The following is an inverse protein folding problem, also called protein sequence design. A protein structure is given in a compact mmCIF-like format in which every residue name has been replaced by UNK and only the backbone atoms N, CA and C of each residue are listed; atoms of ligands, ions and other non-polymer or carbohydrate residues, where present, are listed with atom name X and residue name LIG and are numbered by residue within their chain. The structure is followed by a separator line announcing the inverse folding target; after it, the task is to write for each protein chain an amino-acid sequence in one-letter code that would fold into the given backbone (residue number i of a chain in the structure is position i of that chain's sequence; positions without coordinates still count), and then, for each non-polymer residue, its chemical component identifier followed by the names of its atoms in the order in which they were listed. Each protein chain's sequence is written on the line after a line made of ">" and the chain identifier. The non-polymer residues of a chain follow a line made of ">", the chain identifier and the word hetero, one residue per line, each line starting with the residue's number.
data_IF_795326689770
#
_entry.id   IF_795326689770
#
_cell.length_a   1.000
_cell.length_b   1.000
_cell.length_c   1.000
_cell.angle_alpha   90.00
_cell.angle_beta   90.00
_cell.angle_gamma   90.00
#
_symmetry.space_group_name_H-M   'P 1'
#
loop_
_entity.id
_entity.type
_entity.pdbx_description
1 polymer ?
#
# COMPACT_ATOMS: atom_id res chain seq x y z
N UNK A 1 4.51 -21.34 5.75
CA UNK A 1 4.27 -20.32 4.81
C UNK A 1 5.23 -19.83 3.82
N UNK A 2 4.64 -18.94 2.89
CA UNK A 2 6.46 -18.60 1.79
C UNK A 2 6.16 -17.13 1.73
N UNK A 3 7.37 -16.87 0.84
CA UNK A 3 7.62 -15.34 0.47
C UNK A 3 6.69 -14.74 0.09
N UNK A 4 6.61 -13.56 -0.66
CA UNK A 4 6.21 -13.02 -1.79
C UNK A 4 7.35 -13.07 -2.38
N UNK A 5 7.06 -13.91 -4.36
CA UNK A 5 8.32 -14.21 -4.92
C UNK A 5 8.91 -12.80 -5.03
N UNK A 6 10.60 -13.22 -5.53
CA UNK A 6 11.20 -12.20 -5.71
C UNK A 6 10.76 -11.31 -7.18
N UNK A 7 10.49 -10.32 -7.16
CA UNK A 7 10.73 -9.37 -8.37
C UNK A 7 11.71 -8.19 -8.66
N UNK A 8 12.12 -7.54 -9.66
CA UNK A 8 12.68 -6.54 -9.45
C UNK A 8 11.83 -5.22 -8.60
N UNK A 9 12.77 -4.24 -7.79
CA UNK A 9 12.26 -3.62 -7.54
C UNK A 9 12.23 -4.12 -5.76
N UNK A 10 11.72 -2.98 -5.13
CA UNK A 10 11.51 -2.63 -3.45
C UNK A 10 9.50 -2.81 -3.34
N UNK A 11 9.49 -3.75 -2.34
CA UNK A 11 8.27 -3.64 -2.23
C UNK A 11 7.68 -2.54 -1.27
N UNK A 12 6.59 -2.19 -2.35
CA UNK A 12 5.57 -0.90 -1.48
C UNK A 12 4.57 -1.15 -0.91
N UNK A 13 3.55 -1.92 -1.44
CA UNK A 13 2.44 -2.33 -0.63
C UNK A 13 2.75 -4.17 -0.77
N UNK A 14 1.98 -4.53 0.48
CA UNK A 14 1.65 -5.75 0.76
C UNK A 14 0.18 -6.48 0.95
N UNK A 15 -0.64 -6.80 -0.41
CA UNK A 15 -1.85 -7.01 -0.54
C UNK A 15 -2.68 -7.76 -1.31
N UNK A 16 -3.38 -8.30 -0.98
CA UNK A 16 -3.81 -9.48 -1.72
C UNK A 16 -5.46 -9.35 -2.24
N UNK A 17 -6.74 -10.10 -3.00
CA UNK A 17 -8.20 -10.21 -2.82
C UNK A 17 -7.89 -11.81 -3.18
N UNK A 18 -8.79 -12.02 -2.11
CA UNK A 18 -9.07 -13.30 -2.19
C UNK A 18 -10.13 -13.27 -3.09
N UNK A 19 -10.78 -14.92 -3.43
CA UNK A 19 -11.74 -15.17 -3.85
C UNK A 19 -12.85 -14.91 -4.30
N UNK A 20 -13.18 -13.95 -3.14
CA UNK A 20 -14.57 -14.06 -2.60
C UNK A 20 -14.65 -12.03 -2.80
N UNK A 21 -13.49 -11.36 -3.02
CA UNK A 21 -13.27 -10.18 -3.26
C UNK A 21 -12.73 -9.31 -2.61
N UNK A 22 -12.41 -10.09 -1.03
CA UNK A 22 -12.24 -9.31 -0.02
C UNK A 22 -10.70 -9.07 -0.22
N UNK A 23 -10.02 -7.52 0.19
CA UNK A 23 -8.75 -7.29 0.03
C UNK A 23 -7.85 -7.25 1.53
N UNK A 24 -7.07 -7.81 1.56
CA UNK A 24 -6.28 -8.14 2.81
C UNK A 24 -4.20 -7.63 2.39
N UNK A 25 -4.45 -6.57 3.48
CA UNK A 25 -3.06 -5.75 3.48
C UNK A 25 -2.34 -6.00 4.97
N UNK A 26 -1.03 -5.93 4.31
CA UNK A 26 -0.32 -5.85 5.63
C UNK A 26 0.83 -4.83 5.38
N UNK A 27 0.63 -3.84 6.73
CA UNK A 27 1.45 -2.56 6.36
C UNK A 27 2.51 -2.30 7.14
N UNK A 28 2.38 -3.14 8.13
CA UNK A 28 3.98 -3.42 9.01
C UNK A 28 4.42 -5.05 9.56
N UNK A 29 5.25 -4.98 10.08
CA UNK A 29 6.06 -5.96 10.75
C UNK A 29 5.10 -6.88 11.23
N UNK A 30 4.16 -6.80 12.40
CA UNK A 30 3.64 -7.04 13.03
C UNK A 30 2.06 -6.93 12.75
N UNK A 31 1.66 -6.63 11.18
CA UNK A 31 0.46 -6.59 10.49
C UNK A 31 0.00 -7.92 10.19
N UNK A 32 -0.54 -8.51 11.23
CA UNK A 32 -1.58 -9.40 10.63
C UNK A 32 -2.80 -9.79 9.99
N UNK A 33 -2.82 -9.64 9.08
CA UNK A 33 -4.67 -9.61 8.24
C UNK A 33 -4.65 -10.92 7.99
N UNK A 34 -5.96 -11.30 8.07
CA UNK A 34 -6.47 -12.90 7.88
C UNK A 34 -8.05 -12.86 7.40
N UNK A 35 -8.32 -13.68 6.76
CA UNK A 35 -10.04 -13.99 6.31
C UNK A 35 -10.23 -15.52 5.27
N UNK A 36 -11.53 -15.72 6.10
CA UNK A 36 -12.12 -17.15 5.57
C UNK A 36 -12.77 -16.97 4.40
N UNK A 37 -12.41 -16.90 3.13
CA UNK A 37 -13.02 -17.11 2.03
C UNK A 37 -14.31 -17.64 2.00
N UNK A 38 -15.55 -16.79 1.95
CA UNK A 38 -16.39 -16.85 1.41
C UNK A 38 -16.93 -18.08 0.37
N UNK A 39 -16.05 -18.30 -0.60
CA UNK A 39 -16.43 -18.48 -1.89
C UNK A 39 -15.78 -19.81 -2.14
N UNK A 40 -14.42 -20.10 -1.81
CA UNK A 40 -13.74 -21.19 -1.18
C UNK A 40 -13.76 -21.91 -0.65
N UNK A 41 -13.97 -21.29 0.95
CA UNK A 41 -14.19 -21.71 2.49
C UNK A 41 -11.82 -21.74 2.76
N UNK A 42 -11.54 -21.65 2.01
CA UNK A 42 -10.45 -21.47 2.26
C UNK A 42 -10.16 -20.21 3.44
N UNK A 43 -8.61 -20.28 3.75
CA UNK A 43 -8.31 -19.64 4.98
C UNK A 43 -6.66 -18.65 3.73
N UNK A 44 -6.99 -17.49 4.14
CA UNK A 44 -5.90 -16.31 3.57
C UNK A 44 -5.46 -15.50 4.56
N UNK A 45 -4.33 -15.02 4.09
CA UNK A 45 -3.59 -14.22 5.37
C UNK A 45 -2.35 -13.38 4.59
N UNK A 46 -1.85 -11.94 4.60
CA UNK A 46 -1.01 -11.73 4.99
C UNK A 46 -0.64 -10.89 5.93
N UNK A 47 1.16 -10.93 6.17
CA UNK A 47 1.90 -10.91 7.28
C UNK A 47 2.73 -10.43 6.92
N UNK A 48 3.74 -9.44 7.97
CA UNK A 48 5.12 -9.45 7.79
C UNK A 48 5.37 -8.04 7.32
N UNK A 49 4.10 -6.86 6.36
CA UNK A 49 4.59 -5.69 5.83
C UNK A 49 5.44 -5.95 4.85
N UNK A 50 6.25 -4.91 4.37
CA UNK A 50 7.20 -4.70 3.42
C UNK A 50 8.46 -5.12 4.21
N UNK A 51 8.84 -5.43 5.35
CA UNK A 51 10.27 -6.10 6.16
C UNK A 51 10.37 -7.33 5.81
N UNK A 52 9.01 -7.99 6.36
CA UNK A 52 8.96 -9.56 6.30
C UNK A 52 7.95 -10.18 5.74
N UNK A 53 7.45 -9.52 4.23
CA UNK A 53 6.01 -10.25 3.35
C UNK A 53 5.79 -11.62 3.22
N UNK A 54 5.09 -12.06 3.91
CA UNK A 54 4.72 -13.50 3.96
C UNK A 54 3.31 -13.39 4.03
N UNK A 55 2.18 -14.73 3.74
CA UNK A 55 1.39 -15.44 2.73
C UNK A 55 1.33 -16.66 3.34
N UNK A 56 -0.02 -17.48 3.72
CA UNK A 56 0.03 -18.75 3.80
C UNK A 56 0.13 -19.21 2.18
N UNK A 57 0.46 -20.91 2.01
CA UNK A 57 0.79 -21.37 1.32
C UNK A 57 -0.85 -22.20 1.11
N UNK A 58 -1.17 -21.80 0.37
CA UNK A 58 -2.37 -22.86 -0.42
C UNK A 58 -2.36 -22.68 -2.35
N UNK A 59 -3.43 -24.22 -2.26
CA UNK A 59 -3.54 -24.07 -3.84
C UNK A 59 -4.25 -23.27 -4.45
N UNK A 60 -4.92 -22.55 -3.88
CA UNK A 60 -6.20 -22.09 -4.23
C UNK A 60 -5.78 -20.04 -4.07
N UNK A 61 -5.42 -19.82 -5.30
CA UNK A 61 -4.62 -18.57 -5.41
C UNK A 61 -5.34 -17.65 -5.46
N UNK A 62 -4.70 -16.35 -4.16
CA UNK A 62 -5.44 -15.11 -4.51
C UNK A 62 -5.15 -14.41 -5.39
N UNK A 63 -5.30 -13.12 -5.83
CA UNK A 63 -5.06 -12.03 -7.16
C UNK A 63 -3.92 -11.08 -6.15
N UNK A 64 -2.40 -11.43 -6.92
CA UNK A 64 -1.84 -10.47 -6.16
C UNK A 64 -1.98 -9.23 -6.53
N UNK A 65 -1.75 -8.12 -5.64
CA UNK A 65 -1.97 -6.38 -5.36
C UNK A 65 -1.05 -6.01 -4.86
N UNK A 66 -0.06 -6.63 -4.87
CA UNK A 66 1.17 -6.48 -4.00
C UNK A 66 1.78 -5.03 -4.92
N UNK A 67 2.67 -3.55 -4.54
CA UNK A 67 3.05 -3.26 -5.59
C UNK A 67 4.64 -2.77 -5.13
N UNK A 68 5.56 -2.55 -6.52
CA UNK A 68 7.09 -2.57 -6.43
C UNK A 68 7.61 -0.92 -6.82
N UNK A 69 8.36 -0.94 -6.18
CA UNK A 69 9.13 0.46 -6.99
C UNK A 69 9.26 0.32 -8.53
N UNK A 70 9.22 -0.64 -8.85
CA UNK A 70 9.43 -0.73 -10.46
C UNK A 70 7.74 -0.62 -11.25
N UNK A 71 6.81 -0.61 -10.19
CA UNK A 71 5.63 -0.55 -11.01
C UNK A 71 5.24 0.80 -11.34
N UNK A 72 4.47 0.74 -12.64
CA UNK A 72 3.86 2.32 -12.62
C UNK A 72 3.33 3.38 -12.48
N UNK A 73 4.02 4.41 -11.86
CA UNK A 73 3.20 5.59 -11.24
C UNK A 73 1.98 5.57 -10.99
N UNK A 74 1.42 5.54 -12.36
CA UNK A 74 -0.05 5.47 -12.23
C UNK A 74 -0.57 4.36 -11.52
N UNK A 75 -0.44 2.90 -11.19
CA UNK A 75 -0.40 2.05 -10.75
C UNK A 75 -0.25 2.58 -8.84
N UNK A 76 0.77 3.05 -8.28
CA UNK A 76 1.14 3.01 -7.35
C UNK A 76 0.42 4.37 -6.76
N UNK A 77 0.09 5.59 -7.41
CA UNK A 77 -0.73 6.54 -7.01
C UNK A 77 -2.54 6.00 -6.46
N UNK A 78 -2.82 5.17 -7.17
CA UNK A 78 -4.37 4.40 -7.08
C UNK A 78 -4.19 3.23 -5.47
N UNK A 79 -3.44 2.65 -5.52
CA UNK A 79 -3.17 1.27 -4.62
C UNK A 79 -2.78 1.92 -3.79
N UNK A 80 -1.81 2.62 -3.39
CA UNK A 80 -1.09 2.89 -2.09
C UNK A 80 -1.47 4.16 -1.06
N UNK A 81 -1.59 3.62 -0.06
CA UNK A 81 -2.35 4.57 1.08
C UNK A 81 -1.61 4.96 2.24
N UNK A 82 -2.04 5.77 2.83
CA UNK A 82 -1.41 6.29 3.68
C UNK A 82 -2.39 6.69 5.05
N UNK A 83 -1.43 6.03 6.02
CA UNK A 83 -2.35 6.52 7.54
C UNK A 83 -2.82 8.15 7.75
N UNK A 84 -3.45 8.28 8.51
CA UNK A 84 -3.65 9.87 9.40
C UNK A 84 -4.82 9.76 9.91
N UNK A 85 -4.33 10.60 10.84
CA UNK A 85 -5.55 11.22 11.65
C UNK A 85 -5.70 12.13 11.53
N UNK A 86 -5.90 12.85 10.09
CA UNK A 86 -6.57 14.03 9.20
C UNK A 86 -5.97 15.14 9.73
N UNK A 87 -6.65 16.31 8.83
CA UNK A 87 -5.70 17.65 9.30
C UNK A 87 -5.17 17.92 10.23
N UNK A 88 -6.00 17.51 11.23
CA UNK A 88 -6.52 18.69 12.80
C UNK A 88 -5.47 17.18 13.40
N UNK A 89 -5.36 16.24 13.11
CA UNK A 89 -4.33 15.00 14.14
C UNK A 89 -5.28 14.71 14.85
N UNK A 90 -7.50 15.17 14.88
CA UNK A 90 -8.20 14.85 15.74
C UNK A 90 -9.34 13.28 15.21
N UNK A 91 -9.12 13.27 13.67
CA UNK A 91 -10.01 12.28 13.13
C UNK A 91 -9.33 11.09 14.10
N UNK A 92 -10.46 10.23 13.49
CA UNK A 92 -10.07 9.02 13.94
C UNK A 92 -8.99 8.31 12.89
N UNK A 93 -8.49 7.18 13.03
CA UNK A 93 -7.33 7.00 12.05
C UNK A 93 -7.84 6.09 10.91
N UNK A 94 -7.22 6.93 9.79
CA UNK A 94 -7.94 6.43 8.12
C UNK A 94 -7.01 6.27 7.48
N UNK A 95 -6.94 6.07 5.75
CA UNK A 95 -6.19 5.30 5.07
C UNK A 95 -6.72 6.43 3.74
N UNK A 96 -5.74 7.19 3.17
CA UNK A 96 -6.06 7.93 2.52
C UNK A 96 -5.10 7.53 1.40
N UNK A 97 -5.66 7.40 -0.06
CA UNK A 97 -4.91 6.62 -1.24
C UNK A 97 -3.85 8.12 -1.79
N UNK A 98 -2.72 7.88 -2.18
CA UNK A 98 -2.01 8.62 -2.56
C UNK A 98 -2.06 9.79 -3.57
N UNK A 99 -3.24 8.79 -4.65
CA UNK A 99 -3.49 10.16 -5.32
C UNK A 99 -4.73 10.88 -5.19
N UNK A 100 -5.23 10.82 -3.68
CA UNK A 100 -6.40 11.66 -2.97
C UNK A 100 -5.92 12.62 -2.02
N UNK A 101 -4.31 12.09 -1.33
CA UNK A 101 -3.49 12.96 -0.53
C UNK A 101 -3.26 14.52 -1.48
N UNK A 102 -3.68 15.48 0.31
CA UNK A 102 -3.57 17.17 -0.83
C UNK A 102 -2.11 16.99 -0.63
N UNK A 103 -1.73 18.29 -1.57
CA UNK A 103 -0.23 18.43 -1.88
C UNK A 103 0.49 18.73 -0.61
N UNK A 104 -0.32 19.82 0.14
CA UNK A 104 0.20 20.10 1.55
C UNK A 104 0.38 18.99 2.34
N UNK A 105 -0.27 18.06 2.33
CA UNK A 105 -0.32 16.84 3.13
C UNK A 105 1.18 15.83 2.98
N UNK A 106 1.44 16.15 1.46
CA UNK A 106 2.25 15.27 0.63
C UNK A 106 3.08 15.78 1.39
N UNK A 107 3.63 17.37 1.35
CA UNK A 107 4.67 17.98 1.42
C UNK A 107 5.04 17.77 2.97
N UNK A 108 4.22 17.71 4.04
CA UNK A 108 4.09 17.44 5.82
C UNK A 108 5.03 16.27 5.60
N UNK A 109 4.56 15.27 4.95
CA UNK A 109 4.73 13.52 5.04
C UNK A 109 6.50 14.11 5.05
N UNK A 110 6.68 14.50 3.83
CA UNK A 110 7.95 14.08 3.63
C UNK A 110 9.38 15.09 4.43
N UNK A 111 9.10 16.11 5.11
CA UNK A 111 9.51 16.68 5.93
C UNK A 111 10.10 15.61 7.15
N UNK A 112 9.12 14.56 7.63
CA UNK A 112 9.45 14.09 8.96
C UNK A 112 10.22 12.52 7.93
N UNK A 113 10.47 12.22 6.48
CA UNK A 113 10.95 11.27 5.97
C UNK A 113 12.42 11.51 5.95
N UNK A 114 13.14 10.11 6.35
CA UNK A 114 14.29 10.03 5.80
C UNK A 114 14.35 9.04 4.79
N UNK A 115 15.59 9.53 3.92
CA UNK A 115 15.51 8.50 2.52
C UNK A 115 15.65 7.47 2.30
N UNK A 116 14.62 7.28 1.33
CA UNK A 116 14.48 5.88 0.86
C UNK A 116 12.93 5.77 0.07
N UNK A 117 12.79 4.32 -0.27
CA UNK A 117 11.59 4.19 -1.25
C UNK A 117 10.30 4.68 -1.37
N UNK A 118 9.97 5.07 0.11
CA UNK A 118 8.63 5.60 0.44
C UNK A 118 9.25 7.33 0.16
N UNK A 119 9.81 7.94 0.83
CA UNK A 119 9.86 9.27 0.34
C UNK A 119 10.38 9.23 -1.50
N UNK A 120 11.17 8.76 -1.71
CA UNK A 120 10.55 8.78 -3.52
C UNK A 120 9.37 8.60 -4.70
N UNK A 121 8.77 7.18 -3.60
CA UNK A 121 7.50 6.95 -4.51
C UNK A 121 6.51 8.74 -3.70
N UNK A 122 6.54 9.32 -2.79
CA UNK A 122 5.78 10.94 -2.72
C UNK A 122 6.40 12.00 -3.69
N UNK A 123 7.91 11.82 -4.05
CA UNK A 123 8.17 12.88 -4.21
C UNK A 123 7.94 12.41 -6.05
N UNK A 124 7.88 11.24 -6.49
CA UNK A 124 7.39 10.96 -7.97
C UNK A 124 5.64 11.41 -8.27
N UNK A 125 5.04 11.12 -6.90
CA UNK A 125 3.97 11.75 -7.16
C UNK A 125 3.75 13.35 -7.32
N UNK A 126 4.74 13.80 -6.17
CA UNK A 126 4.37 15.55 -6.90
C UNK A 126 4.80 15.95 -8.55
N UNK A 127 5.72 14.67 -8.57
CA UNK A 127 6.46 15.45 -10.08
C UNK A 127 4.95 14.45 -11.02
N UNK A 128 4.81 13.42 -11.07
CA UNK A 128 3.52 13.42 -11.34
C UNK A 128 2.46 14.64 -11.53
N UNK A 129 2.04 15.21 -10.62
CA UNK A 129 1.02 15.88 -10.61
C UNK A 129 1.77 17.24 -11.42
N UNK A 130 3.25 17.46 -10.87
CA UNK A 130 3.35 18.69 -11.91
C UNK A 130 3.42 18.79 -13.33
N UNK A 131 3.51 17.82 -13.91
CA UNK A 131 4.17 17.22 -15.22
C UNK A 131 2.40 17.08 -16.19
N UNK A 132 1.29 16.95 -15.09
CA UNK A 132 -0.26 17.00 -15.96
C UNK A 132 -0.87 17.62 -15.46
N UNK A 133 -0.30 18.65 -14.88
CA UNK A 133 -0.89 19.78 -13.92
C UNK A 133 -2.28 19.76 -13.39
N UNK A 134 -2.13 18.30 -11.90
CA UNK A 134 -2.46 18.20 -11.26
C UNK A 134 -2.12 18.83 -9.79
N UNK A 135 -3.50 19.12 -8.96
CA UNK A 135 -3.01 19.94 -7.34
C UNK A 135 -4.37 19.39 -6.87
N UNK A 136 -4.12 19.17 -5.76
CA UNK A 136 -5.23 18.28 -4.74
C UNK A 136 -4.94 19.26 -3.82
N UNK A 137 -6.34 19.77 -3.11
CA UNK A 137 -6.05 20.76 -1.95
C UNK A 137 -6.91 19.79 -0.98
N UNK A 138 -6.49 20.60 0.23
CA UNK A 138 -7.33 19.99 1.82
C UNK A 138 -9.13 19.97 1.60
#
# INVERSE_FOLDING_TARGET
>A
MDKIPSVEGELLVNMIRTPDGTILESRCRWDYSSHLDAKTGEGYMVDGGLDYPRRNVNEVKAEELSLYTTDPHELVRTRFTWGTYGKRGDSPMHYVALEDMSDLHIEAVLDGLSHGKIEDMFRNELEYRRLNSLTVED
#
